data_IF_325244694945
#
_entry.id   IF_325244694945
#
_cell.length_a   1.000
_cell.length_b   1.000
_cell.length_c   1.000
_cell.angle_alpha   90.00
_cell.angle_beta   90.00
_cell.angle_gamma   90.00
#
_symmetry.space_group_name_H-M   'P 1'
#
loop_
_entity.id
_entity.type
_entity.pdbx_description
1 polymer ?
#
# COMPACT_ATOMS: atom_id res chain seq x y z
N UNK A 1 7.58 37.79 42.78
CA UNK A 1 7.32 37.41 41.55
C UNK A 1 8.00 36.46 40.76
N UNK A 2 7.25 35.14 40.66
CA UNK A 2 8.05 34.13 39.95
C UNK A 2 7.91 34.05 38.84
N UNK A 3 8.35 33.97 37.36
CA UNK A 3 8.56 33.30 36.09
C UNK A 3 8.54 32.23 35.90
N UNK A 4 7.62 31.65 35.73
CA UNK A 4 7.55 30.55 35.31
C UNK A 4 7.99 30.49 34.02
N UNK A 5 9.12 29.26 33.95
CA UNK A 5 9.87 29.31 32.46
C UNK A 5 9.10 28.03 32.21
N UNK A 6 8.31 27.91 31.28
CA UNK A 6 8.02 27.20 30.31
C UNK A 6 8.74 26.21 30.03
N UNK A 7 9.36 24.78 30.85
CA UNK A 7 9.89 23.75 29.97
C UNK A 7 9.02 23.49 28.63
N UNK A 8 10.30 23.65 27.74
CA UNK A 8 9.14 23.01 26.41
C UNK A 8 9.02 21.61 26.51
N UNK A 9 8.02 21.01 25.98
CA UNK A 9 7.75 19.59 26.34
C UNK A 9 9.06 18.84 25.68
N UNK A 10 9.80 18.08 26.49
CA UNK A 10 10.78 17.01 25.66
C UNK A 10 9.64 16.26 24.59
N UNK A 11 10.89 16.19 23.48
CA UNK A 11 10.40 15.24 22.46
C UNK A 11 9.89 13.72 23.21
N UNK A 12 8.87 13.11 22.56
CA UNK A 12 8.56 11.95 22.83
C UNK A 12 9.91 11.05 22.82
N UNK A 13 10.49 10.12 24.04
CA UNK A 13 11.94 9.17 23.86
C UNK A 13 12.18 8.48 22.75
N UNK A 14 11.49 8.90 21.16
CA UNK A 14 11.93 7.76 20.05
C UNK A 14 13.00 7.42 20.48
N UNK A 15 13.58 6.46 20.27
CA UNK A 15 14.76 5.72 20.59
C UNK A 15 16.11 6.34 19.74
N UNK A 16 16.95 6.63 20.71
CA UNK A 16 18.13 7.43 20.45
C UNK A 16 18.58 6.39 19.48
N UNK A 17 19.04 7.12 17.82
CA UNK A 17 19.59 6.81 17.03
C UNK A 17 20.91 6.41 16.97
N UNK A 18 21.47 5.76 18.49
CA UNK A 18 22.74 5.69 18.78
C UNK A 18 23.64 4.12 18.89
N UNK A 19 22.73 3.18 18.06
CA UNK A 19 23.09 2.28 17.67
C UNK A 19 23.92 2.17 16.22
N UNK A 20 26.03 1.92 16.52
CA UNK A 20 26.74 2.44 15.02
C UNK A 20 26.57 0.88 14.40
N UNK A 21 26.37 0.80 13.41
CA UNK A 21 26.47 -0.67 11.87
C UNK A 21 27.45 -0.61 11.52
N UNK A 22 28.66 -1.09 11.27
CA UNK A 22 29.97 -1.26 10.81
C UNK A 22 29.48 -1.73 9.36
N UNK A 23 29.20 -1.72 7.95
CA UNK A 23 28.99 -2.50 7.02
C UNK A 23 30.08 -2.28 6.11
N UNK A 24 30.40 -3.29 5.30
CA UNK A 24 31.40 -3.16 4.43
C UNK A 24 30.65 -3.31 2.72
N UNK A 25 30.79 -1.96 1.81
CA UNK A 25 29.61 -1.83 0.98
C UNK A 25 31.08 -1.95 -0.80
N UNK A 26 30.40 -2.05 -1.53
CA UNK A 26 31.18 -2.36 -2.82
C UNK A 26 31.15 -0.65 -3.29
N UNK A 27 32.20 -0.46 -4.31
CA UNK A 27 32.46 1.10 -4.95
C UNK A 27 30.95 1.64 -5.60
N UNK A 28 30.35 0.54 -6.13
CA UNK A 28 29.21 0.67 -7.09
C UNK A 28 27.92 0.84 -6.21
N UNK A 29 27.87 0.09 -5.28
CA UNK A 29 26.76 0.33 -4.13
C UNK A 29 26.72 1.69 -3.56
N UNK A 30 27.86 2.13 -3.14
CA UNK A 30 27.85 3.71 -2.77
C UNK A 30 27.58 4.68 -3.16
N UNK A 31 27.94 4.63 -4.69
CA UNK A 31 27.46 5.33 -5.90
C UNK A 31 26.27 5.22 -6.29
N UNK A 32 25.54 4.18 -6.39
CA UNK A 32 23.95 4.10 -6.14
C UNK A 32 22.96 4.69 -5.08
N UNK A 33 23.82 4.41 -4.15
CA UNK A 33 23.23 5.40 -2.61
C UNK A 33 23.07 6.67 -2.63
N UNK A 34 24.84 7.04 -3.82
CA UNK A 34 25.06 8.65 -3.18
C UNK A 34 23.86 9.03 -4.01
N UNK A 35 23.69 8.19 -5.92
CA UNK A 35 23.28 8.92 -6.86
C UNK A 35 21.28 9.27 -6.47
N UNK A 36 20.67 8.13 -5.52
CA UNK A 36 20.02 7.96 -5.15
C UNK A 36 19.58 9.41 -4.17
N UNK A 37 20.95 9.59 -2.43
CA UNK A 37 20.30 10.94 -1.90
C UNK A 37 20.77 11.94 -2.26
N UNK A 38 20.83 12.38 -3.85
CA UNK A 38 20.74 13.44 -4.64
C UNK A 38 19.66 13.92 -5.31
N UNK A 39 19.31 12.45 -5.79
CA UNK A 39 18.09 12.71 -6.56
C UNK A 39 16.51 13.05 -5.74
N UNK A 40 16.87 12.05 -4.70
CA UNK A 40 15.68 12.29 -3.29
C UNK A 40 16.28 13.51 -2.82
N UNK A 41 17.29 14.69 -2.63
CA UNK A 41 17.61 15.88 -2.25
C UNK A 41 17.78 14.90 -0.59
N UNK A 42 18.39 14.40 -0.09
CA UNK A 42 18.65 13.04 1.46
C UNK A 42 19.99 13.59 1.49
N UNK A 43 20.14 14.77 2.92
CA UNK A 43 21.33 15.30 2.97
C UNK A 43 23.15 14.46 3.30
N UNK A 44 22.63 13.29 4.42
CA UNK A 44 23.66 12.62 4.32
C UNK A 44 23.43 11.04 3.95
N UNK A 45 24.47 10.51 3.41
CA UNK A 45 24.45 8.88 3.10
C UNK A 45 23.65 7.66 4.35
N UNK A 46 24.05 8.31 5.54
CA UNK A 46 23.22 7.35 6.57
C UNK A 46 22.13 7.61 6.71
N UNK A 47 21.34 8.77 6.51
CA UNK A 47 19.72 9.34 6.38
C UNK A 47 19.46 8.16 5.54
N UNK A 48 19.99 8.51 4.30
CA UNK A 48 19.46 7.45 2.79
C UNK A 48 19.63 6.07 3.19
N UNK A 49 20.65 5.62 3.33
CA UNK A 49 20.59 4.34 3.88
C UNK A 49 19.38 3.72 4.39
N UNK A 50 18.96 4.41 5.95
CA UNK A 50 18.21 3.74 6.35
C UNK A 50 16.91 3.94 5.64
N UNK A 51 16.47 5.37 5.02
CA UNK A 51 15.38 5.25 4.62
C UNK A 51 15.30 3.93 3.27
N UNK A 52 16.53 3.84 2.62
CA UNK A 52 16.41 1.85 2.06
C UNK A 52 15.97 1.47 2.89
N UNK A 53 16.22 1.05 3.90
CA UNK A 53 15.82 -0.41 4.56
C UNK A 53 14.48 0.18 5.06
N UNK A 54 14.21 1.15 5.45
CA UNK A 54 12.51 1.50 5.69
C UNK A 54 11.70 1.17 4.27
N UNK A 55 11.96 1.87 3.10
CA UNK A 55 11.67 1.21 1.84
C UNK A 55 11.55 -0.45 1.81
N UNK A 56 12.77 -0.75 2.45
CA UNK A 56 12.91 -2.37 1.77
C UNK A 56 11.68 -3.23 2.52
N UNK A 57 11.87 -2.95 3.83
CA UNK A 57 11.15 -3.55 5.23
C UNK A 57 9.56 -3.36 4.50
N UNK A 58 9.04 -2.06 4.22
CA UNK A 58 8.00 -1.95 3.85
C UNK A 58 7.34 -2.52 2.49
N UNK A 59 7.90 -2.25 1.56
CA UNK A 59 7.85 -3.38 0.43
C UNK A 59 8.27 -4.70 0.76
N UNK A 60 8.62 -5.37 1.42
CA UNK A 60 8.58 -6.53 1.60
C UNK A 60 7.39 -7.44 2.55
N UNK A 61 6.86 -6.56 3.79
CA UNK A 61 5.69 -6.80 4.24
C UNK A 61 4.07 -6.62 3.03
N UNK A 62 4.66 -6.02 2.42
CA UNK A 62 3.06 -5.63 1.71
C UNK A 62 3.20 -6.68 0.37
N UNK A 63 4.57 -6.72 -0.14
CA UNK A 63 4.33 -7.92 -1.23
C UNK A 63 3.84 -8.79 -1.49
N UNK A 64 3.68 -9.83 -0.16
CA UNK A 64 3.16 -11.56 -0.15
C UNK A 64 1.57 -10.87 -0.47
N UNK A 65 1.00 -9.91 0.42
CA UNK A 65 -0.05 -9.45 0.69
C UNK A 65 -1.07 -9.25 -0.98
N UNK A 66 -0.16 -8.52 -2.07
CA UNK A 66 -0.48 -7.78 -3.44
C UNK A 66 -0.04 -9.12 -4.03
N UNK A 67 0.55 -9.98 -3.92
CA UNK A 67 0.72 -11.37 -4.75
C UNK A 67 -0.50 -11.98 -4.57
N UNK A 68 -1.26 -12.17 -3.01
CA UNK A 68 -2.27 -12.99 -3.05
C UNK A 68 -4.10 -12.28 -3.72
N UNK A 69 -3.71 -10.65 -3.57
CA UNK A 69 -4.63 -10.33 -4.52
C UNK A 69 -4.97 -10.31 -5.62
N UNK A 70 -4.09 -10.57 -6.27
CA UNK A 70 -3.43 -10.62 -7.91
C UNK A 70 -4.46 -12.32 -7.80
N UNK A 71 -3.80 -13.28 -6.96
CA UNK A 71 -3.82 -14.45 -7.22
C UNK A 71 -5.20 -14.79 -6.94
N UNK A 72 -6.22 -13.89 -6.16
CA UNK A 72 -7.78 -14.52 -5.74
C UNK A 72 -8.98 -13.24 -6.99
N UNK A 73 -8.27 -12.74 -7.54
CA UNK A 73 -8.62 -11.45 -8.71
C UNK A 73 -8.72 -13.18 -10.07
N UNK A 74 -7.58 -13.75 -9.80
CA UNK A 74 -7.75 -14.69 -10.85
C UNK A 74 -8.09 -15.37 -10.86
N UNK A 75 -8.43 -16.21 -9.83
CA UNK A 75 -8.84 -17.47 -9.25
C UNK A 75 -10.53 -17.02 -9.89
N UNK A 76 -10.92 -15.98 -9.30
CA UNK A 76 -12.72 -15.23 -9.44
C UNK A 76 -12.46 -15.25 -10.85
N UNK A 77 -12.34 -14.83 -11.93
CA UNK A 77 -12.44 -14.24 -12.85
C UNK A 77 -12.17 -15.89 -13.75
N UNK A 78 -11.03 -16.74 -13.67
CA UNK A 78 -11.50 -18.36 -14.22
C UNK A 78 -12.78 -18.70 -13.99
N UNK A 79 -13.24 -19.13 -12.07
CA UNK A 79 -13.85 -19.54 -11.31
C UNK A 79 -15.39 -18.87 -12.44
N UNK A 80 -15.54 -17.43 -12.56
CA UNK A 80 -16.71 -16.97 -12.94
C UNK A 80 -16.95 -17.23 -14.84
N UNK A 81 -15.58 -17.20 -15.39
CA UNK A 81 -15.92 -18.44 -16.91
C UNK A 81 -16.36 -19.38 -16.68
N UNK A 82 -15.41 -20.68 -16.44
CA UNK A 82 -16.24 -21.79 -16.00
C UNK A 82 -17.92 -21.65 -15.42
N UNK A 83 -18.49 -20.85 -14.72
CA UNK A 83 -19.53 -20.47 -14.22
C UNK A 83 -20.67 -20.60 -16.02
N UNK A 84 -19.88 -19.37 -16.22
CA UNK A 84 -20.82 -18.84 -17.76
C UNK A 84 -20.30 -20.37 -18.95
N UNK A 85 -20.17 -20.82 -18.88
CA UNK A 85 -18.97 -21.75 -19.93
C UNK A 85 -20.22 -23.18 -19.78
N UNK A 86 -20.26 -23.50 -18.29
CA UNK A 86 -21.50 -24.38 -17.77
C UNK A 86 -22.97 -23.34 -17.83
N UNK A 87 -23.26 -22.81 -18.00
CA UNK A 87 -24.06 -22.08 -18.53
C UNK A 87 -24.66 -22.16 -20.15
N UNK A 88 -23.64 -21.79 -21.09
CA UNK A 88 -23.77 -21.83 -22.22
C UNK A 88 -23.68 -23.40 -22.54
N UNK A 89 -23.36 -24.56 -22.10
CA UNK A 89 -23.54 -25.73 -22.40
C UNK A 89 -24.86 -26.77 -21.90
N UNK A 90 -25.72 -25.96 -20.64
CA UNK A 90 -26.98 -26.09 -20.78
C UNK A 90 -27.82 -26.41 -21.60
N UNK A 91 -27.87 -25.14 -22.72
CA UNK A 91 -28.56 -25.25 -24.37
C UNK A 91 -29.67 -23.93 -24.22
N UNK A 92 -30.18 -23.73 -25.33
CA UNK A 92 -30.81 -22.58 -25.37
C UNK A 92 -31.80 -21.66 -24.33
N UNK A 93 -32.56 -23.07 -23.87
CA UNK A 93 -34.11 -23.48 -22.88
C UNK A 93 -33.25 -22.19 -21.86
N UNK A 94 -32.01 -22.42 -21.04
CA UNK A 94 -31.39 -22.39 -20.19
C UNK A 94 -30.44 -20.63 -20.40
N UNK A 95 -30.40 -20.42 -21.59
CA UNK A 95 -29.63 -18.91 -21.67
C UNK A 95 -30.74 -17.73 -21.57
N UNK A 96 -32.00 -18.08 -20.94
CA UNK A 96 -32.62 -17.02 -20.76
C UNK A 96 -31.74 -15.10 -20.24
N UNK A 97 -32.71 -14.04 -20.70
CA UNK A 97 -32.49 -13.21 -20.66
C UNK A 97 -32.13 -12.75 -19.35
N UNK A 98 -32.62 -13.53 -18.54
CA UNK A 98 -32.83 -13.16 -16.90
C UNK A 98 -31.77 -13.65 -16.46
N UNK A 99 -31.40 -15.31 -16.78
CA UNK A 99 -29.64 -15.74 -16.21
C UNK A 99 -28.44 -15.18 -16.89
N UNK A 100 -28.83 -14.54 -18.06
CA UNK A 100 -27.67 -13.99 -19.00
C UNK A 100 -27.43 -12.45 -17.89
N UNK A 101 -28.56 -11.46 -17.70
CA UNK A 101 -28.24 -10.35 -16.80
C UNK A 101 -27.68 -10.36 -15.10
N UNK A 102 -28.00 -11.64 -15.15
CA UNK A 102 -27.88 -11.97 -13.50
C UNK A 102 -26.12 -12.43 -13.62
N UNK A 103 -25.98 -13.24 -14.51
CA UNK A 103 -24.37 -13.66 -14.95
C UNK A 103 -23.62 -12.33 -14.89
N UNK A 104 -24.40 -11.35 -16.17
CA UNK A 104 -23.28 -10.30 -16.21
C UNK A 104 -23.41 -9.42 -14.89
N UNK A 105 -24.09 -9.01 -14.15
CA UNK A 105 -24.30 -7.97 -13.02
C UNK A 105 -23.50 -8.59 -11.84
N UNK A 106 -23.53 -10.23 -11.42
CA UNK A 106 -22.10 -11.14 -10.48
C UNK A 106 -21.13 -11.25 -10.74
N UNK A 107 -20.90 -10.76 -12.59
CA UNK A 107 -19.22 -11.17 -12.85
C UNK A 107 -19.04 -9.78 -12.89
N UNK A 108 -19.46 -8.67 -13.06
CA UNK A 108 -18.77 -7.00 -13.30
C UNK A 108 -19.26 -6.34 -11.80
N UNK A 109 -19.74 -6.99 -10.93
CA UNK A 109 -19.75 -6.50 -9.23
C UNK A 109 -18.34 -7.09 -9.14
N UNK A 110 -17.82 -8.32 -9.17
CA UNK A 110 -16.85 -8.91 -8.46
C UNK A 110 -16.06 -8.40 -9.37
N UNK A 111 -15.96 -7.97 -10.54
CA UNK A 111 -14.63 -7.46 -11.17
C UNK A 111 -13.93 -5.95 -10.34
N UNK A 112 -15.24 -5.60 -10.16
CA UNK A 112 -15.20 -4.24 -9.97
C UNK A 112 -14.54 -4.38 -7.93
N UNK A 113 -14.73 -5.31 -7.45
CA UNK A 113 -14.21 -5.86 -6.03
C UNK A 113 -12.90 -6.19 -6.08
N UNK A 114 -12.29 -7.03 -7.43
CA UNK A 114 -11.04 -7.13 -7.47
C UNK A 114 -10.55 -6.45 -8.00
N UNK A 115 -10.69 -5.39 -8.57
CA UNK A 115 -10.27 -4.11 -9.23
C UNK A 115 -9.90 -3.02 -7.96
N UNK A 116 -10.88 -3.19 -6.99
CA UNK A 116 -10.56 -2.09 -5.97
C UNK A 116 -9.69 -2.78 -5.02
N UNK A 117 -9.70 -3.96 -4.60
CA UNK A 117 -8.66 -4.86 -3.66
C UNK A 117 -7.43 -4.23 -4.39
N UNK A 118 -7.17 -4.39 -5.46
CA UNK A 118 -5.95 -4.60 -6.66
C UNK A 118 -5.36 -3.36 -5.92
N UNK A 119 -6.11 -1.86 -6.25
CA UNK A 119 -5.86 -0.83 -6.01
C UNK A 119 -5.68 -0.51 -4.82
N UNK A 120 -6.32 -0.90 -3.85
CA UNK A 120 -5.93 -0.80 -2.19
C UNK A 120 -4.62 -1.40 -1.93
N UNK A 121 -4.05 -2.34 -2.35
CA UNK A 121 -3.07 -3.22 -2.35
C UNK A 121 -1.69 -2.41 -2.99
N UNK A 122 -2.21 -1.63 -4.66
CA UNK A 122 -1.05 -0.98 -4.58
C UNK A 122 -0.85 0.45 -4.26
N UNK A 123 -1.85 1.02 -3.37
CA UNK A 123 -1.49 2.51 -3.28
C UNK A 123 -0.77 2.04 -1.59
N UNK A 124 -1.13 0.86 -0.79
CA UNK A 124 -0.10 0.12 0.60
C UNK A 124 0.91 0.19 0.11
N UNK A 125 1.79 0.01 -0.84
CA UNK A 125 2.81 -0.13 -1.10
C UNK A 125 3.39 1.00 -1.60
N UNK A 126 2.78 1.69 -2.77
CA UNK A 126 3.05 3.17 -3.07
C UNK A 126 3.25 4.48 -2.44
N UNK A 127 1.95 4.60 -1.06
CA UNK A 127 2.16 5.78 -0.56
C UNK A 127 3.05 6.44 0.98
N UNK A 128 3.47 4.97 1.23
CA UNK A 128 4.64 4.85 2.28
C UNK A 128 6.00 5.15 1.50
N UNK A 129 6.12 4.46 0.27
CA UNK A 129 7.77 4.65 0.24
C UNK A 129 7.49 5.78 -0.72
N UNK A 130 6.76 6.76 -0.89
CA UNK A 130 6.41 8.14 -1.53
C UNK A 130 6.54 9.14 -0.39
N UNK A 131 6.19 8.58 0.27
CA UNK A 131 6.23 9.21 2.03
C UNK A 131 7.77 9.44 1.97
N UNK A 132 8.32 8.28 2.62
CA UNK A 132 9.68 8.26 2.65
C UNK A 132 10.78 9.19 1.99
N UNK A 133 10.44 9.15 0.57
CA UNK A 133 11.21 9.78 -0.68
C UNK A 133 11.11 11.27 -0.09
N UNK A 134 10.08 11.86 0.04
CA UNK A 134 9.67 13.33 0.16
C UNK A 134 10.07 13.85 1.39
N UNK A 135 9.81 12.84 2.56
CA UNK A 135 10.18 13.97 3.78
C UNK A 135 11.39 14.58 3.72
N UNK A 136 11.21 15.47 5.22
CA UNK A 136 12.71 15.91 5.33
C UNK A 136 13.27 14.91 6.31
N UNK A 137 12.53 14.88 7.24
CA UNK A 137 13.54 13.32 7.72
C UNK A 137 12.45 11.96 7.91
N UNK A 138 13.20 11.26 8.17
CA UNK A 138 12.78 9.60 8.27
C UNK A 138 11.39 9.59 9.73
N UNK A 139 11.55 10.46 10.70
CA UNK A 139 10.86 10.58 11.68
C UNK A 139 9.55 10.99 11.33
N UNK A 140 9.55 11.79 10.56
CA UNK A 140 8.30 12.49 10.02
C UNK A 140 7.50 11.37 8.70
N UNK A 141 8.76 10.96 7.80
CA UNK A 141 8.33 10.10 6.76
C UNK A 141 7.55 9.09 7.53
N UNK A 142 7.76 8.26 8.67
CA UNK A 142 6.97 6.76 9.52
C UNK A 142 5.55 7.83 10.33
N UNK A 143 5.87 9.23 10.56
CA UNK A 143 4.45 9.55 11.53
C UNK A 143 3.55 9.71 10.01
N UNK A 144 4.17 10.51 8.62
CA UNK A 144 3.01 10.45 7.63
C UNK A 144 2.25 9.07 6.92
N UNK A 145 3.61 8.41 6.73
CA UNK A 145 3.24 7.11 6.12
C UNK A 145 2.24 6.45 7.19
N UNK A 146 2.30 6.59 8.36
CA UNK A 146 1.22 6.00 9.11
C UNK A 146 0.16 6.54 9.28
N UNK A 147 0.16 8.22 8.95
CA UNK A 147 -1.06 9.28 8.79
C UNK A 147 -1.87 8.45 7.90
N UNK A 148 -1.08 8.04 6.73
CA UNK A 148 -1.56 8.21 5.08
C UNK A 148 -2.80 6.90 5.19
N UNK A 149 -1.63 5.41 5.71
CA UNK A 149 -2.33 4.61 5.84
C UNK A 149 -3.49 4.62 6.52
N UNK A 150 -3.90 5.33 7.98
CA UNK A 150 -4.90 5.78 8.66
C UNK A 150 -6.21 6.43 7.97
N UNK A 151 -5.75 7.32 6.99
CA UNK A 151 -6.37 7.87 6.13
C UNK A 151 -7.20 7.27 5.01
N UNK A 152 -6.30 6.56 4.32
CA UNK A 152 -6.39 5.45 3.39
C UNK A 152 -7.68 4.50 3.98
N UNK A 153 -6.86 3.90 5.14
CA UNK A 153 -8.39 2.79 5.60
C UNK A 153 -9.39 3.36 6.10
N UNK A 154 -9.59 4.77 6.63
CA UNK A 154 -10.82 5.29 6.75
C UNK A 154 -11.54 5.89 5.61
N UNK A 155 -10.97 6.31 4.30
CA UNK A 155 -11.70 6.31 2.93
C UNK A 155 -11.83 5.24 2.54
N UNK A 156 -11.40 4.38 2.49
CA UNK A 156 -11.76 2.72 2.16
C UNK A 156 -13.58 2.53 3.09
N UNK A 157 -13.23 2.90 4.26
CA UNK A 157 -14.72 2.05 4.72
C UNK A 157 -15.42 3.40 4.56
N UNK A 158 -15.54 4.01 4.67
CA UNK A 158 -16.69 5.16 4.13
C UNK A 158 -17.41 5.01 2.73
N UNK A 159 -16.08 4.58 1.34
CA UNK A 159 -16.26 4.46 0.16
C UNK A 159 -17.59 2.39 0.04
N UNK A 160 -16.92 1.62 1.15
CA UNK A 160 -17.71 0.83 1.87
C UNK A 160 -18.96 1.22 2.23
N UNK A 161 -19.04 2.07 2.94
CA UNK A 161 -20.57 2.59 3.46
C UNK A 161 -21.47 3.02 2.76
N UNK A 162 -21.07 3.72 1.42
CA UNK A 162 -21.59 4.58 0.55
C UNK A 162 -22.25 3.07 -0.67
N UNK A 163 -21.34 2.10 -0.61
CA UNK A 163 -21.87 1.10 -1.71
C UNK A 163 -22.67 0.19 -1.27
N UNK A 164 -23.01 0.16 0.06
CA UNK A 164 -23.73 -0.27 0.93
C UNK A 164 -25.16 0.05 0.98
N UNK A 165 -25.10 1.01 1.09
CA UNK A 165 -26.21 2.44 0.77
C UNK A 165 -26.92 2.81 -0.46
N UNK A 166 -25.80 2.83 -1.45
CA UNK A 166 -26.92 2.51 -2.34
C UNK A 166 -27.32 1.23 -3.20
N UNK A 167 -27.12 0.17 -2.68
CA UNK A 167 -28.24 -0.80 -2.97
C UNK A 167 -29.86 -0.97 -2.52
#
# INVERSE_FOLDING_TARGET
MYKNGMARPKKPVDELKDQRVPIMMSEDELKAIDDWRFENRVASRGEAIRRLCQIGLKADDESVPMLNLIKDATNNRISSMERFIKLLDRGPIFLTRGAVIKFASESTKSALDDAKGLLEGMLRISEPLVNIKRAETIEQALVEAKTSNEKLEARIKELERQADNGS
#
